data_IF_819834898385
#
_entry.id   IF_819834898385
#
_cell.length_a   1.000
_cell.length_b   1.000
_cell.length_c   1.000
_cell.angle_alpha   90.00
_cell.angle_beta   90.00
_cell.angle_gamma   90.00
#
_symmetry.space_group_name_H-M   'P 1'
#
loop_
_entity.id
_entity.type
_entity.pdbx_description
1 polymer ?
#
# COMPACT_ATOMS: atom_id res chain seq x y z
N UNK A 1 -27.57 46.26 55.77
CA UNK A 1 -28.44 45.62 54.58
C UNK A 1 -26.31 45.56 53.53
N UNK A 2 -26.73 44.03 52.88
CA UNK A 2 -25.74 43.73 52.37
C UNK A 2 -26.59 43.29 50.95
N UNK A 3 -25.72 43.50 50.51
CA UNK A 3 -26.26 43.10 48.59
C UNK A 3 -25.78 42.37 48.39
N UNK A 4 -26.42 40.72 48.03
CA UNK A 4 -25.77 39.60 47.27
C UNK A 4 -25.81 40.12 45.84
N UNK A 5 -24.42 40.34 45.29
CA UNK A 5 -24.21 40.20 43.79
C UNK A 5 -23.91 38.67 42.99
N UNK A 6 -25.01 38.00 42.43
CA UNK A 6 -24.73 37.29 41.82
C UNK A 6 -24.46 37.50 40.53
N UNK A 7 -23.18 36.90 40.75
CA UNK A 7 -22.32 36.29 39.00
C UNK A 7 -22.74 35.07 38.17
N UNK A 8 -23.73 35.40 37.48
CA UNK A 8 -23.96 34.50 36.29
C UNK A 8 -22.50 33.97 35.22
N UNK A 9 -22.15 32.91 35.62
CA UNK A 9 -21.05 32.49 34.72
C UNK A 9 -21.82 31.36 33.51
N UNK A 10 -21.55 33.04 32.43
CA UNK A 10 -21.52 32.26 30.85
C UNK A 10 -20.82 31.10 30.71
N UNK A 11 -21.34 29.88 30.11
CA UNK A 11 -20.40 28.92 29.54
C UNK A 11 -20.31 29.36 28.12
N UNK A 12 -18.96 29.62 27.98
CA UNK A 12 -18.57 29.14 26.59
C UNK A 12 -19.06 28.21 26.08
N UNK A 13 -20.25 28.22 25.35
CA UNK A 13 -19.87 27.53 23.90
C UNK A 13 -18.73 26.86 23.03
N UNK A 14 -18.20 26.03 23.17
CA UNK A 14 -17.46 25.88 22.42
C UNK A 14 -17.78 25.26 20.48
N UNK A 15 -16.96 25.70 19.66
CA UNK A 15 -17.34 25.63 18.63
C UNK A 15 -17.60 24.09 18.25
N UNK A 16 -18.49 23.81 17.79
CA UNK A 16 -18.72 22.30 17.47
C UNK A 16 -18.06 22.07 16.14
N UNK A 17 -16.73 21.50 16.23
CA UNK A 17 -15.93 21.56 14.88
C UNK A 17 -16.68 20.08 14.14
N UNK A 18 -17.45 20.36 13.17
CA UNK A 18 -18.06 19.66 12.13
C UNK A 18 -16.45 19.00 11.35
N UNK A 19 -16.57 17.61 11.86
CA UNK A 19 -15.92 16.81 11.22
C UNK A 19 -15.36 16.70 9.91
N UNK A 20 -14.86 17.41 9.35
CA UNK A 20 -14.93 17.28 7.80
C UNK A 20 -15.07 15.51 7.58
N UNK A 21 -15.76 15.21 6.64
CA UNK A 21 -15.63 13.52 6.08
C UNK A 21 -14.33 13.77 5.38
N UNK A 22 -13.03 13.23 6.17
CA UNK A 22 -12.03 13.12 5.12
C UNK A 22 -12.45 11.94 3.90
N UNK A 23 -12.62 12.66 2.49
CA UNK A 23 -12.28 12.03 1.44
C UNK A 23 -11.70 11.21 1.37
N UNK A 24 -11.65 9.68 1.16
CA UNK A 24 -10.83 8.62 0.75
C UNK A 24 -10.60 8.75 -0.23
N UNK A 25 -9.52 8.62 -0.65
CA UNK A 25 -8.68 8.52 -1.84
C UNK A 25 -8.83 7.54 -2.29
N UNK A 26 -8.75 7.92 -3.88
CA UNK A 26 -8.43 6.63 -5.17
C UNK A 26 -7.50 6.26 -4.57
N UNK A 27 -7.28 4.78 -4.42
CA UNK A 27 -5.70 4.00 -4.90
C UNK A 27 -5.77 3.48 -5.76
N UNK A 28 -4.43 3.68 -6.42
CA UNK A 28 -4.56 2.61 -7.84
C UNK A 28 -2.99 2.02 -7.70
N UNK A 29 -3.25 0.92 -7.69
CA UNK A 29 -2.04 -0.17 -7.54
C UNK A 29 -1.45 -0.61 -8.74
N UNK A 30 -0.42 -0.27 -9.02
CA UNK A 30 0.47 -1.04 -10.57
C UNK A 30 1.56 -1.74 -10.15
N UNK A 31 1.22 -3.20 -10.38
CA UNK A 31 2.05 -4.51 -10.62
C UNK A 31 2.62 -5.26 -11.99
N UNK A 32 3.55 -4.26 -12.06
CA UNK A 32 4.50 -5.32 -13.21
C UNK A 32 4.77 -6.21 -13.08
N UNK A 33 4.87 -7.38 -14.02
CA UNK A 33 4.91 -8.91 -14.26
C UNK A 33 6.86 -8.61 -14.66
N UNK A 34 7.18 -9.49 -13.48
CA UNK A 34 8.46 -10.05 -13.53
C UNK A 34 9.63 -8.57 -14.11
N UNK A 35 9.57 -7.41 -13.36
CA UNK A 35 9.89 -6.35 -13.27
C UNK A 35 11.09 -6.58 -12.37
N UNK A 36 12.52 -6.30 -12.84
CA UNK A 36 13.61 -6.37 -11.76
C UNK A 36 13.73 -4.99 -11.44
N UNK A 37 14.10 -5.01 -9.65
CA UNK A 37 14.35 -3.89 -9.00
C UNK A 37 15.54 -2.56 -9.55
N UNK A 38 16.41 -3.58 -10.19
CA UNK A 38 17.81 -2.75 -11.13
C UNK A 38 16.94 -2.08 -12.13
N UNK A 39 16.05 -2.26 -13.12
CA UNK A 39 15.66 -1.89 -14.17
C UNK A 39 14.87 -0.64 -14.64
N UNK A 40 15.22 0.00 -13.46
CA UNK A 40 14.69 1.36 -13.13
C UNK A 40 16.17 2.46 -12.91
N UNK A 41 15.62 3.83 -14.34
CA UNK A 41 16.86 4.73 -14.79
C UNK A 41 17.35 5.82 -13.22
N UNK A 42 16.02 5.79 -12.53
CA UNK A 42 16.49 6.87 -11.45
C UNK A 42 17.54 5.91 -10.47
N UNK A 43 17.84 4.78 -10.51
CA UNK A 43 18.93 4.14 -9.22
C UNK A 43 20.35 4.58 -9.74
N UNK A 44 20.21 4.91 -10.83
CA UNK A 44 21.79 6.05 -11.43
C UNK A 44 22.30 7.13 -11.11
N UNK A 45 20.80 7.89 -10.47
CA UNK A 45 20.37 8.91 -10.55
C UNK A 45 21.15 9.71 -9.13
N UNK A 46 22.01 11.06 -9.20
CA UNK A 46 21.73 11.54 -7.61
C UNK A 46 20.93 11.62 -6.96
N UNK A 47 21.20 11.42 -5.46
CA UNK A 47 19.98 11.13 -4.60
C UNK A 47 18.93 9.89 -4.38
N UNK A 48 19.39 8.83 -5.65
CA UNK A 48 18.97 7.43 -5.68
C UNK A 48 20.18 6.50 -5.30
N UNK A 49 21.29 6.84 -5.68
CA UNK A 49 22.56 6.16 -6.35
C UNK A 49 23.29 5.74 -4.95
N UNK A 50 23.41 6.84 -3.56
CA UNK A 50 23.79 6.68 -2.74
C UNK A 50 22.71 5.85 -1.56
N UNK A 51 21.83 5.76 -1.76
CA UNK A 51 20.88 4.88 -0.57
C UNK A 51 20.69 3.49 -0.94
N UNK A 52 21.16 2.97 -2.27
CA UNK A 52 21.46 1.34 -2.27
C UNK A 52 22.72 0.99 -2.66
N UNK A 53 22.86 -0.39 -2.36
CA UNK A 53 24.04 -1.58 -2.66
C UNK A 53 24.30 -1.77 -4.16
N UNK A 54 23.93 -1.44 -4.83
CA UNK A 54 23.25 -1.93 -6.29
C UNK A 54 23.46 -0.97 -6.96
N UNK A 55 23.84 -1.64 -8.53
CA UNK A 55 23.85 -0.44 -9.53
C UNK A 55 22.78 -0.64 -10.10
N UNK A 56 22.20 0.45 -11.14
CA UNK A 56 20.73 0.37 -11.66
C UNK A 56 21.54 -0.23 -12.76
N UNK A 57 20.29 -1.03 -14.11
CA UNK A 57 20.60 -0.99 -15.39
C UNK A 57 21.03 0.41 -16.06
N UNK A 58 21.24 0.14 -17.41
CA UNK A 58 21.47 1.18 -18.18
C UNK A 58 20.41 1.70 -18.72
N UNK A 59 19.29 1.84 -18.98
CA UNK A 59 17.76 1.69 -18.75
C UNK A 59 17.59 3.24 -18.86
N UNK A 60 16.20 3.75 -19.76
CA UNK A 60 15.57 5.32 -20.01
C UNK A 60 14.35 4.52 -19.50
N UNK A 61 13.68 5.05 -18.43
CA UNK A 61 12.55 5.12 -17.66
C UNK A 61 11.89 6.74 -17.56
N UNK A 62 11.95 7.59 -18.04
CA UNK A 62 12.06 9.10 -18.39
C UNK A 62 11.04 9.12 -17.04
N UNK A 63 9.49 8.46 -17.29
CA UNK A 63 8.15 8.86 -16.66
C UNK A 63 8.32 8.02 -15.09
N UNK A 64 9.07 6.79 -14.77
CA UNK A 64 9.28 6.20 -13.60
C UNK A 64 10.31 7.37 -13.04
N UNK A 65 11.08 8.19 -13.35
CA UNK A 65 12.02 8.80 -13.06
C UNK A 65 11.85 9.48 -12.48
N UNK A 66 10.83 10.42 -13.12
CA UNK A 66 9.87 11.59 -12.73
C UNK A 66 9.19 11.54 -11.56
N UNK A 67 8.34 10.13 -11.87
CA UNK A 67 7.67 9.73 -10.33
C UNK A 67 8.49 9.98 -8.79
N UNK A 68 9.36 8.71 -9.54
CA UNK A 68 10.06 7.94 -8.00
C UNK A 68 10.67 9.73 -7.54
N UNK A 69 10.89 10.73 -8.24
CA UNK A 69 11.72 12.30 -7.88
C UNK A 69 10.12 13.02 -6.75
N UNK A 70 9.02 12.80 -7.48
CA UNK A 70 7.85 13.61 -7.03
C UNK A 70 7.41 12.19 -5.47
N UNK A 71 7.45 10.65 -5.78
CA UNK A 71 7.07 10.10 -4.58
C UNK A 71 7.78 9.22 -3.51
N UNK A 72 7.20 8.87 -2.55
CA UNK A 72 8.03 8.25 -1.68
C UNK A 72 8.64 6.94 -2.26
N UNK A 73 10.32 6.70 -2.21
CA UNK A 73 10.94 5.36 -3.12
C UNK A 73 11.34 4.45 -1.82
N UNK A 74 10.44 2.91 -1.65
CA UNK A 74 11.22 2.12 -0.75
C UNK A 74 11.81 1.22 -1.19
N UNK A 75 14.04 1.48 -0.80
CA UNK A 75 14.83 1.21 -1.01
C UNK A 75 15.15 -0.70 -0.68
N UNK A 76 14.45 -1.20 0.44
CA UNK A 76 14.61 -2.39 0.71
C UNK A 76 13.04 -3.01 0.76
N UNK A 77 12.44 -2.89 0.01
CA UNK A 77 10.96 -3.64 0.12
C UNK A 77 11.12 -5.09 -0.48
N UNK A 78 10.73 -5.90 0.49
CA UNK A 78 10.91 -6.85 0.15
C UNK A 78 9.95 -8.25 -0.10
N UNK A 79 10.14 -9.19 -1.26
CA UNK A 79 8.53 -10.33 -1.21
C UNK A 79 8.80 -11.45 -0.29
N UNK A 80 8.23 -11.85 0.44
CA UNK A 80 8.04 -12.79 1.58
C UNK A 80 8.08 -14.27 0.55
N UNK A 81 7.66 -13.86 -0.39
CA UNK A 81 7.95 -14.84 -1.70
C UNK A 81 8.27 -14.70 -2.74
N UNK A 82 8.90 -14.84 -3.63
CA UNK A 82 9.65 -14.14 -4.85
C UNK A 82 9.09 -14.82 -6.08
N UNK A 83 7.94 -15.84 -6.14
CA UNK A 83 7.40 -16.53 -6.78
C UNK A 83 5.97 -16.08 -7.60
N UNK A 84 5.92 -15.89 -8.90
CA UNK A 84 4.44 -15.53 -9.33
C UNK A 84 3.20 -15.30 -8.94
N UNK A 85 2.43 -16.76 -8.89
CA UNK A 85 1.33 -16.88 -8.30
C UNK A 85 1.20 -16.67 -6.12
N UNK A 86 2.09 -17.80 -6.11
CA UNK A 86 2.35 -17.13 -4.28
C UNK A 86 2.42 -15.72 -4.05
N UNK A 87 2.97 -15.10 -4.51
CA UNK A 87 3.25 -13.80 -4.15
C UNK A 87 1.99 -13.14 -4.29
N UNK A 88 1.57 -13.13 -5.62
CA UNK A 88 -0.09 -12.77 -6.18
C UNK A 88 -1.08 -12.90 -5.19
N UNK A 89 -1.04 -14.27 -4.65
CA UNK A 89 -2.24 -14.76 -3.34
C UNK A 89 -1.94 -14.03 -2.14
N UNK A 90 -0.51 -13.85 -1.76
CA UNK A 90 -0.05 -12.63 -0.39
C UNK A 90 -0.59 -11.19 -0.40
N UNK A 91 -0.30 -10.66 -1.97
CA UNK A 91 -0.85 -9.35 -2.43
C UNK A 91 -2.25 -9.27 -2.54
N UNK A 92 -3.34 -9.86 -2.89
CA UNK A 92 -4.62 -10.44 -2.52
C UNK A 92 -5.11 -10.87 -1.74
N UNK A 93 -4.66 -11.61 -0.69
CA UNK A 93 -5.22 -11.92 0.92
C UNK A 93 -4.90 -11.70 1.98
N UNK A 94 -3.40 -11.13 1.77
CA UNK A 94 -2.64 -10.56 3.02
C UNK A 94 -2.42 -11.83 3.50
N UNK A 95 -2.62 -13.21 3.22
CA UNK A 95 -2.10 -14.26 3.43
C UNK A 95 -0.52 -14.97 2.98
N UNK A 96 0.17 -15.58 3.88
CA UNK A 96 1.91 -16.81 3.42
C UNK A 96 0.84 -17.28 2.59
N UNK A 97 1.83 -17.62 1.64
CA UNK A 97 1.55 -18.77 0.05
C UNK A 97 0.66 -20.35 1.13
N UNK A 98 1.23 -20.45 2.17
CA UNK A 98 0.57 -22.08 2.58
C UNK A 98 -0.49 -21.88 3.18
N UNK A 99 -0.98 -20.19 3.94
CA UNK A 99 -2.06 -20.05 4.50
C UNK A 99 -3.57 -19.74 2.94
N UNK A 100 -2.87 -19.17 2.31
CA UNK A 100 -3.78 -18.83 1.19
C UNK A 100 -4.14 -19.97 0.06
N UNK A 101 -3.06 -20.99 0.31
CA UNK A 101 -3.16 -22.39 -0.87
C UNK A 101 -2.62 -22.25 -1.74
N UNK A 102 -1.81 -20.96 -2.02
CA UNK A 102 -1.15 -20.98 -3.07
C UNK A 102 0.81 -21.13 -3.15
N UNK A 103 1.13 -22.48 -2.36
CA UNK A 103 2.67 -22.51 -2.30
C UNK A 103 3.33 -22.86 -3.17
N UNK A 104 2.84 -22.79 -4.54
CA UNK A 104 3.68 -22.94 -5.70
C UNK A 104 2.80 -22.11 -6.71
N UNK A 105 3.15 -22.46 -8.30
CA UNK A 105 2.92 -21.41 -9.24
C UNK A 105 1.66 -22.41 -9.40
N UNK A 106 0.48 -21.74 -10.08
CA UNK A 106 -0.88 -22.29 -10.46
C UNK A 106 -0.53 -22.78 -11.88
N UNK A 107 -1.03 -24.01 -12.58
CA UNK A 107 -0.81 -24.16 -13.99
C UNK A 107 -2.05 -26.07 -13.36
N UNK A 108 -2.44 -25.60 -14.82
CA UNK A 108 -3.07 -27.07 -15.05
C UNK A 108 -2.64 -28.36 -14.49
N UNK A 109 -1.50 -28.69 -14.42
CA UNK A 109 -0.73 -30.12 -13.76
C UNK A 109 -0.34 -29.72 -12.16
N UNK A 110 -0.70 -28.75 -11.71
CA UNK A 110 -1.03 -28.59 -10.15
C UNK A 110 -2.10 -27.98 -9.40
N UNK A 111 -2.82 -28.77 -9.43
CA UNK A 111 -4.74 -28.33 -9.01
C UNK A 111 -4.54 -27.72 -7.71
N UNK A 112 -3.68 -28.45 -7.21
CA UNK A 112 -3.58 -27.90 -5.39
C UNK A 112 -2.93 -26.64 -4.82
N UNK A 113 -2.61 -26.19 -6.13
CA UNK A 113 -2.19 -24.55 -5.79
C UNK A 113 -3.14 -23.61 -6.14
N UNK A 114 -4.21 -23.38 -5.32
CA UNK A 114 -5.34 -22.74 -6.06
C UNK A 114 -5.77 -21.85 -4.49
N UNK A 115 -6.29 -20.63 -4.68
CA UNK A 115 -6.83 -19.54 -3.62
C UNK A 115 -7.57 -20.56 -2.95
N UNK A 116 -7.70 -20.93 -1.56
CA UNK A 116 -9.08 -21.62 -0.91
C UNK A 116 -10.41 -20.49 -0.80
N UNK A 117 -11.24 -21.30 -0.95
CA UNK A 117 -12.49 -21.17 -1.62
C UNK A 117 -13.10 -20.21 -0.57
N UNK A 118 -12.42 -19.98 0.98
CA UNK A 118 -12.68 -19.32 2.08
C UNK A 118 -11.69 -18.15 2.21
N UNK A 119 -10.88 -17.78 1.26
CA UNK A 119 -10.05 -16.75 1.05
C UNK A 119 -10.66 -15.70 0.63
N UNK A 120 -10.88 -14.83 1.89
CA UNK A 120 -11.43 -13.12 1.39
C UNK A 120 -9.92 -12.21 0.66
N UNK A 121 -10.62 -11.48 -0.36
CA UNK A 121 -9.11 -11.00 -0.81
C UNK A 121 -9.55 -9.09 -0.68
N UNK A 122 -8.66 -8.54 -0.97
CA UNK A 122 -8.59 -7.37 -0.76
C UNK A 122 -10.12 -7.05 -1.44
N UNK A 123 -10.36 -6.91 -2.68
CA UNK A 123 -11.45 -6.55 -3.64
C UNK A 123 -12.90 -7.02 -2.99
N UNK A 124 -12.73 -7.95 -2.24
CA UNK A 124 -14.48 -8.41 -0.99
C UNK A 124 -13.87 -7.52 -0.29
N UNK A 125 -13.55 -6.44 0.59
CA UNK A 125 -13.16 -5.72 1.32
C UNK A 125 -13.58 -4.69 0.74
N UNK A 126 -13.19 -4.14 -0.27
CA UNK A 126 -13.07 -3.20 -1.13
C UNK A 126 -14.92 -2.83 -1.44
N UNK A 127 -15.27 -3.23 -2.07
CA UNK A 127 -16.36 -3.60 -2.28
C UNK A 127 -17.90 -3.60 -0.79
N UNK A 128 -17.40 -3.85 0.04
CA UNK A 128 -18.05 -3.66 1.12
C UNK A 128 -17.64 -2.53 1.76
N UNK A 129 -16.90 -1.21 1.25
CA UNK A 129 -16.60 -0.29 1.69
C UNK A 129 -15.83 -0.46 3.41
N UNK A 130 -15.17 -1.46 3.54
CA UNK A 130 -14.78 -1.89 4.79
C UNK A 130 -13.04 -1.41 4.29
N UNK A 131 -12.30 -1.36 3.26
CA UNK A 131 -11.24 -0.24 3.22
C UNK A 131 -11.45 1.03 3.48
N UNK A 132 -11.04 1.32 4.70
CA UNK A 132 -10.79 3.01 5.23
C UNK A 132 -9.84 3.69 5.29
#
# INVERSE_FOLDING_TARGET
>A
MGGLTLFAAQGCKAPKQVAEQAKHPNIIYVFPDQYRNQAMGFWNQEGFRDKVNFRGDPVHTPNIDTFARESMVLTSAQSNCPLSSPHRGMLLTGMYPNRSGVPLNCNSTRPISSLRDDAECIATYSSQGQVR
#
